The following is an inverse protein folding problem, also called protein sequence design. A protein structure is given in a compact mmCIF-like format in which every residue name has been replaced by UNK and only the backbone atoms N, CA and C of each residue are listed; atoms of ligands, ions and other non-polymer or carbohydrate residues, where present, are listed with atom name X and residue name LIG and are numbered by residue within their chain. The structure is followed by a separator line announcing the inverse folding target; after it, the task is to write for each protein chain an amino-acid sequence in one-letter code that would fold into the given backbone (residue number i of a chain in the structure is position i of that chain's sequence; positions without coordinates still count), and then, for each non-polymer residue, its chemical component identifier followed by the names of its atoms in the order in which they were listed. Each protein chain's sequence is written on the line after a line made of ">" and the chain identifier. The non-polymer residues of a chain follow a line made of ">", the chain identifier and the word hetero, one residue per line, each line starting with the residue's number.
data_IF_128237324862
#
_entry.id   IF_128237324862
#
_cell.length_a   1.000
_cell.length_b   1.000
_cell.length_c   1.000
_cell.angle_alpha   90.00
_cell.angle_beta   90.00
_cell.angle_gamma   90.00
#
_symmetry.space_group_name_H-M   'P 1'
#
loop_
_entity.id
_entity.type
_entity.pdbx_description
1 polymer ?
#
# COMPACT_ATOMS: atom_id res chain seq x y z
N UNK A 1 -2.53 8.22 8.68
CA UNK A 1 -1.84 7.10 8.51
C UNK A 1 -1.48 5.97 9.40
N UNK A 2 -2.39 5.54 9.55
CA UNK A 2 -2.48 4.47 10.71
C UNK A 2 -2.79 2.81 10.29
N UNK A 3 -2.74 1.91 11.01
CA UNK A 3 -2.89 0.57 10.73
C UNK A 3 -4.63 0.56 10.10
N UNK A 4 -4.91 0.29 9.20
CA UNK A 4 -6.12 -0.55 8.29
C UNK A 4 -6.71 1.36 7.89
N UNK A 5 -5.85 2.11 7.65
CA UNK A 5 -6.52 3.31 6.98
C UNK A 5 -6.59 3.12 5.37
N UNK A 6 -7.14 3.47 4.66
CA UNK A 6 -7.51 3.58 2.91
C UNK A 6 -6.44 5.08 2.50
N UNK A 7 -5.36 4.46 2.02
CA UNK A 7 -4.35 5.57 1.34
C UNK A 7 -4.70 4.98 -0.63
N UNK A 8 -4.16 6.83 -1.22
CA UNK A 8 -4.20 6.61 -2.26
C UNK A 8 -3.07 6.73 -2.67
N UNK A 9 -2.52 6.07 -3.78
CA UNK A 9 -1.34 5.55 -4.42
C UNK A 9 -1.27 7.04 -5.36
N UNK A 10 -0.15 7.68 -5.39
CA UNK A 10 0.28 9.07 -6.08
C UNK A 10 0.15 8.21 -7.43
N UNK A 11 0.68 7.11 -7.67
CA UNK A 11 1.14 6.62 -9.35
C UNK A 11 0.35 5.04 -9.06
N UNK A 12 -0.53 4.82 -9.84
CA UNK A 12 -0.75 3.59 -10.19
C UNK A 12 0.09 2.51 -10.15
N UNK A 13 0.11 1.43 -9.53
CA UNK A 13 1.06 0.58 -9.61
C UNK A 13 0.14 -0.86 -10.14
N UNK A 14 1.07 -2.00 -10.45
CA UNK A 14 0.55 -2.84 -11.06
C UNK A 14 1.14 -4.19 -10.58
N UNK A 15 0.84 -4.76 -10.24
CA UNK A 15 1.62 -6.22 -9.25
C UNK A 15 1.87 -6.91 -9.88
N UNK A 16 1.51 -7.10 -11.59
CA UNK A 16 1.82 -8.36 -12.28
C UNK A 16 2.31 -7.65 -13.72
N UNK A 17 3.45 -7.77 -14.22
CA UNK A 17 3.89 -6.90 -15.21
C UNK A 17 3.12 -7.20 -16.79
N UNK A 18 2.34 -8.03 -17.06
CA UNK A 18 1.68 -8.50 -18.15
C UNK A 18 -0.17 -8.58 -17.79
N UNK A 19 -0.32 -7.61 -16.45
CA UNK A 19 -1.79 -7.23 -16.35
C UNK A 19 -1.84 -6.07 -16.52
N UNK A 20 -2.72 -5.84 -17.24
CA UNK A 20 -3.96 -4.40 -17.52
C UNK A 20 -4.29 -3.71 -15.90
N UNK A 21 -4.45 -4.82 -14.91
CA UNK A 21 -5.08 -4.41 -13.65
C UNK A 21 -4.18 -3.45 -12.81
N UNK A 22 -5.03 -1.83 -12.50
CA UNK A 22 -3.96 -0.96 -12.25
C UNK A 22 -4.15 -1.22 -10.45
N UNK A 23 -3.84 -0.62 -9.53
CA UNK A 23 -4.62 0.04 -8.55
C UNK A 23 -4.14 1.35 -8.25
N UNK A 24 -5.02 2.36 -7.51
CA UNK A 24 -4.61 3.66 -7.01
C UNK A 24 -4.85 3.87 -5.80
N UNK A 25 -5.42 2.43 -5.16
CA UNK A 25 -5.74 2.63 -3.51
C UNK A 25 -5.07 1.57 -2.76
N UNK A 26 -4.84 1.68 -1.87
CA UNK A 26 -4.51 0.50 -0.46
C UNK A 26 -5.00 0.75 1.06
N UNK A 27 -4.75 -0.47 1.66
CA UNK A 27 -5.53 -0.43 3.12
C UNK A 27 -3.55 -0.65 3.82
N UNK A 28 -3.62 0.04 4.90
CA UNK A 28 -2.57 0.13 5.89
C UNK A 28 -2.13 -1.40 6.38
N UNK A 29 -1.65 -2.26 6.02
CA UNK A 29 -1.47 -3.48 6.32
C UNK A 29 -0.01 -3.16 7.66
N UNK A 30 0.87 -2.62 7.59
CA UNK A 30 2.11 -2.16 8.54
C UNK A 30 2.60 -0.84 8.19
N UNK A 31 3.73 -0.78 9.24
CA UNK A 31 3.99 0.73 9.36
C UNK A 31 5.68 0.67 10.00
N UNK A 32 6.62 0.52 9.00
CA UNK A 32 8.43 0.13 8.92
C UNK A 32 8.72 1.30 9.39
N UNK A 33 9.39 1.57 10.57
CA UNK A 33 10.09 2.46 10.81
C UNK A 33 11.65 2.23 10.91
N UNK A 34 13.16 3.16 10.52
CA UNK A 34 14.27 2.80 11.00
C UNK A 34 14.62 2.32 12.27
N UNK A 35 15.41 1.44 12.69
CA UNK A 35 15.55 1.46 14.06
C UNK A 35 16.55 2.56 14.36
N UNK A 36 17.15 3.52 14.04
CA UNK A 36 17.30 4.96 14.79
C UNK A 36 16.70 6.02 14.59
N UNK A 37 15.35 5.60 13.99
CA UNK A 37 14.39 7.00 14.08
C UNK A 37 13.58 7.33 15.10
N UNK A 38 14.25 8.57 15.57
CA UNK A 38 13.67 9.58 16.34
C UNK A 38 12.43 10.46 16.09
N UNK A 39 11.52 11.01 17.19
CA UNK A 39 10.59 11.70 16.49
C UNK A 39 11.04 13.06 16.35
N UNK A 40 10.27 13.95 15.35
CA UNK A 40 9.50 13.08 14.34
C UNK A 40 10.31 13.00 12.55
N UNK A 41 11.02 11.64 12.77
CA UNK A 41 11.30 11.28 11.79
C UNK A 41 9.84 10.76 10.92
N UNK A 42 9.99 10.35 9.69
CA UNK A 42 8.35 9.57 8.68
C UNK A 42 9.08 8.55 8.94
N UNK A 43 8.21 7.62 9.01
CA UNK A 43 8.06 5.89 8.67
C UNK A 43 9.48 5.69 7.52
N UNK A 44 9.91 4.66 7.18
CA UNK A 44 10.80 4.34 6.16
C UNK A 44 9.89 3.84 5.07
N UNK A 45 8.95 3.10 5.87
CA UNK A 45 8.05 2.24 4.79
C UNK A 45 6.46 1.94 5.33
N UNK A 46 5.72 2.01 4.16
CA UNK A 46 4.35 1.96 4.58
C UNK A 46 3.76 0.67 3.93
N UNK A 47 3.42 -0.64 4.72
CA UNK A 47 3.33 -1.89 3.49
C UNK A 47 1.48 -1.84 3.66
N UNK A 48 1.01 -2.08 2.56
CA UNK A 48 -0.26 -2.14 2.37
C UNK A 48 -0.59 -3.62 1.15
N UNK A 49 -2.33 -3.59 1.97
CA UNK A 49 -3.04 -4.38 0.46
C UNK A 49 -3.66 -3.82 -0.38
N UNK A 50 -3.26 -3.52 -1.47
CA UNK A 50 -3.68 -3.57 -2.82
C UNK A 50 -5.37 -3.08 -2.83
N UNK A 51 -6.25 -2.09 -2.88
CA UNK A 51 -7.48 -1.69 -2.50
C UNK A 51 -8.08 -1.59 -4.00
N UNK A 52 -9.22 -2.22 -4.62
CA UNK A 52 -10.17 -1.91 -5.70
C UNK A 52 -11.03 -1.19 -4.91
N UNK A 53 -11.40 0.12 -5.43
CA UNK A 53 -12.20 0.78 -5.00
C UNK A 53 -13.67 0.35 -5.75
N UNK A 54 -13.28 -0.04 -6.84
CA UNK A 54 -15.37 0.01 -7.88
C UNK A 54 -15.58 -1.53 -7.25
N UNK A 55 -14.75 -2.55 -7.02
CA UNK A 55 -15.27 -3.61 -6.34
C UNK A 55 -15.18 -3.86 -4.62
N UNK A 56 -14.65 -3.12 -4.12
CA UNK A 56 -14.50 -2.75 -2.33
C UNK A 56 -13.58 -4.41 -2.21
N UNK A 57 -12.56 -4.79 -3.43
CA UNK A 57 -12.02 -5.98 -2.68
C UNK A 57 -10.64 -5.63 -2.29
N UNK A 58 -9.59 -6.30 -1.83
CA UNK A 58 -8.13 -6.87 -1.56
C UNK A 58 -7.91 -7.24 -2.91
N UNK A 59 -7.04 -6.88 -3.13
CA UNK A 59 -6.18 -8.32 -4.50
C UNK A 59 -5.81 -9.48 -4.07
N UNK A 60 -6.12 -10.25 -4.78
CA UNK A 60 -5.47 -11.36 -3.94
C UNK A 60 -4.39 -11.87 -5.50
N UNK A 61 -3.58 -12.75 -5.18
CA UNK A 61 -2.62 -13.05 -6.17
C UNK A 61 -3.16 -14.00 -6.80
N UNK A 62 -1.94 -14.95 -8.02
CA UNK A 62 -2.32 -16.13 -8.51
C UNK A 62 -2.36 -17.45 -7.52
N UNK A 63 -1.70 -17.20 -6.59
CA UNK A 63 -2.02 -18.57 -5.66
C UNK A 63 -3.07 -18.46 -4.53
N UNK A 64 -4.12 -17.51 -4.98
CA UNK A 64 -5.03 -16.87 -4.08
C UNK A 64 -4.88 -16.21 -2.19
N UNK A 65 -3.61 -15.60 -2.68
CA UNK A 65 -3.45 -15.22 -1.42
C UNK A 65 -3.31 -13.30 -1.18
N UNK A 66 -3.46 -12.91 0.04
CA UNK A 66 -3.61 -11.61 -0.30
C UNK A 66 -2.31 -11.06 0.14
N UNK A 67 -1.03 -10.68 -1.21
CA UNK A 67 -0.43 -10.07 -1.36
C UNK A 67 -0.04 -8.46 -0.51
N UNK A 68 1.10 -8.12 0.08
CA UNK A 68 1.54 -6.91 0.71
C UNK A 68 3.23 -6.39 -0.15
N UNK A 69 2.63 -5.37 -0.11
CA UNK A 69 3.60 -4.32 -0.94
C UNK A 69 4.05 -3.20 -0.07
N UNK A 70 5.60 -2.73 -0.19
CA UNK A 70 6.32 -1.80 0.35
C UNK A 70 6.08 -0.48 -0.39
N UNK A 71 5.69 1.04 0.13
CA UNK A 71 5.59 2.08 -0.69
C UNK A 71 5.95 2.76 0.73
N UNK A 72 7.18 3.81 0.32
CA UNK A 72 7.62 5.00 0.96
C UNK A 72 6.44 6.38 1.14
N UNK A 73 6.67 6.76 2.36
CA UNK A 73 5.24 7.45 2.82
C UNK A 73 4.95 8.37 1.56
N UNK A 74 5.69 8.87 1.14
CA UNK A 74 5.76 10.36 0.41
C UNK A 74 5.54 9.51 -1.17
N UNK A 75 4.61 8.19 -1.40
CA UNK A 75 4.09 7.96 -2.81
C UNK A 75 2.63 7.76 -2.44
N UNK A 76 2.27 8.07 -0.90
CA UNK A 76 1.06 7.83 -0.47
C UNK A 76 0.16 9.75 -0.16
N UNK A 77 -1.01 9.11 -0.13
CA UNK A 77 -1.92 10.46 0.30
C UNK A 77 -3.02 9.56 1.13
N UNK A 78 -3.45 10.23 2.33
CA UNK A 78 -4.29 9.89 3.14
C UNK A 78 -5.69 10.58 2.48
N UNK A 79 -6.95 9.61 2.41
CA UNK A 79 -7.95 10.07 1.60
C UNK A 79 -9.33 10.53 2.99
#
# INVERSE_FOLDING_TARGET
>A
MDIGDLVRLRQPFSPEPNSERTYSYGIIAGIVWSEDASPPSPPAEIVLYLYDLDTQQIYVDSAGLQAIYAFRPDELELV
#
